data_IF_401575147651
#
_entry.id   IF_401575147651
#
_cell.length_a   1.000
_cell.length_b   1.000
_cell.length_c   1.000
_cell.angle_alpha   90.00
_cell.angle_beta   90.00
_cell.angle_gamma   90.00
#
_symmetry.space_group_name_H-M   'P 1'
#
loop_
_entity.id
_entity.type
_entity.pdbx_description
1 polymer ?
#
# COMPACT_ATOMS: atom_id res chain seq x y z
N UNK A 1 17.19 -7.56 -8.84
CA UNK A 1 15.84 -7.30 -8.69
C UNK A 1 14.78 -6.64 -10.13
N UNK A 2 14.12 -7.15 -10.87
CA UNK A 2 13.40 -6.55 -11.71
C UNK A 2 11.90 -6.04 -11.08
N UNK A 3 12.19 -4.73 -11.19
CA UNK A 3 11.25 -3.88 -11.31
C UNK A 3 10.39 -3.99 -12.72
N UNK A 4 9.30 -4.84 -13.00
CA UNK A 4 8.71 -5.21 -14.25
C UNK A 4 7.77 -5.94 -14.24
N UNK A 5 6.18 -5.82 -13.76
CA UNK A 5 5.14 -6.71 -13.69
C UNK A 5 4.56 -6.91 -12.12
N UNK A 6 4.28 -6.08 -11.58
CA UNK A 6 2.96 -6.01 -10.33
C UNK A 6 2.08 -7.35 -10.16
N UNK A 7 1.78 -7.93 -11.51
CA UNK A 7 0.98 -9.73 -11.82
C UNK A 7 1.38 -10.90 -12.23
N UNK A 8 3.19 -10.15 -11.82
CA UNK A 8 3.99 -11.48 -12.33
C UNK A 8 4.64 -12.32 -11.34
N UNK A 9 4.21 -12.08 -10.24
CA UNK A 9 4.58 -13.27 -8.94
C UNK A 9 4.09 -12.93 -8.07
N UNK A 10 3.22 -14.14 -8.25
CA UNK A 10 2.38 -14.23 -6.44
C UNK A 10 2.88 -15.15 -5.61
N UNK A 11 3.42 -15.25 -4.45
CA UNK A 11 3.35 -16.35 -3.61
C UNK A 11 2.09 -16.97 -3.00
N UNK A 12 1.91 -17.61 -2.81
CA UNK A 12 0.56 -18.54 -2.26
C UNK A 12 1.54 -19.42 -0.90
N UNK A 13 1.05 -18.96 -0.18
CA UNK A 13 1.14 -19.77 1.65
C UNK A 13 0.20 -20.06 1.69
N UNK A 14 0.04 -21.76 2.71
CA UNK A 14 -1.31 -21.83 3.05
C UNK A 14 -1.07 -21.11 4.79
N UNK A 15 -0.19 -21.26 4.95
CA UNK A 15 -0.06 -21.06 6.28
C UNK A 15 1.78 -20.25 6.74
N UNK A 16 1.83 -19.79 7.66
CA UNK A 16 3.43 -19.28 8.09
C UNK A 16 4.14 -20.07 7.51
N UNK A 17 4.61 -21.47 7.67
CA UNK A 17 5.09 -22.77 7.13
C UNK A 17 5.13 -23.64 6.04
N UNK A 18 3.95 -23.14 5.43
CA UNK A 18 3.68 -23.98 4.49
C UNK A 18 3.74 -23.02 3.21
N UNK A 19 4.51 -22.93 1.95
CA UNK A 19 5.28 -22.16 0.93
C UNK A 19 4.58 -23.52 -0.47
N UNK A 20 3.17 -23.01 -1.01
CA UNK A 20 2.42 -23.58 -1.70
C UNK A 20 3.11 -23.39 -3.69
N UNK A 21 3.89 -22.42 -3.63
CA UNK A 21 4.80 -22.12 -4.31
C UNK A 21 4.66 -20.59 -4.90
N UNK A 22 5.09 -20.44 -5.77
CA UNK A 22 5.39 -19.24 -6.49
C UNK A 22 4.33 -19.28 -8.10
N UNK A 23 3.41 -18.64 -8.00
CA UNK A 23 2.69 -18.46 -9.31
C UNK A 23 3.42 -17.41 -10.31
N UNK A 24 3.83 -18.09 -11.44
CA UNK A 24 4.37 -17.41 -12.52
C UNK A 24 3.66 -16.47 -13.48
N UNK A 25 2.77 -16.31 -13.69
CA UNK A 25 1.21 -16.85 -14.43
C UNK A 25 0.16 -16.86 -14.10
N UNK A 26 -0.48 -15.87 -13.22
CA UNK A 26 -2.02 -16.52 -12.75
C UNK A 26 -2.87 -17.14 -14.05
N UNK A 27 -2.90 -16.36 -15.61
CA UNK A 27 -3.75 -16.59 -16.86
C UNK A 27 -3.69 -18.53 -16.97
N UNK A 28 -2.90 -18.91 -16.35
CA UNK A 28 -2.93 -20.17 -16.26
C UNK A 28 -4.22 -21.09 -15.62
N UNK A 29 -4.30 -20.06 -14.63
CA UNK A 29 -5.31 -20.77 -13.33
C UNK A 29 -7.32 -21.07 -13.98
N UNK A 30 -7.60 -22.30 -13.82
CA UNK A 30 -8.86 -22.33 -13.97
C UNK A 30 -9.77 -21.51 -13.75
N UNK A 31 -10.93 -20.83 -14.48
CA UNK A 31 -11.35 -19.28 -14.41
C UNK A 31 -11.94 -19.55 -12.94
N UNK A 32 -12.51 -20.31 -11.96
CA UNK A 32 -12.88 -20.20 -10.82
C UNK A 32 -11.83 -19.84 -9.88
N UNK A 33 -10.72 -20.62 -10.05
CA UNK A 33 -9.34 -19.95 -9.06
C UNK A 33 -8.85 -18.46 -9.37
N UNK A 34 -8.77 -18.63 -10.52
CA UNK A 34 -8.59 -17.10 -10.57
C UNK A 34 -9.49 -15.94 -10.48
N UNK A 35 -10.90 -16.37 -10.50
CA UNK A 35 -11.74 -15.85 -10.00
C UNK A 35 -11.90 -15.14 -8.21
N UNK A 36 -11.83 -16.28 -7.58
CA UNK A 36 -11.00 -16.14 -6.12
C UNK A 36 -9.56 -15.86 -5.93
N UNK A 37 -8.45 -16.15 -6.44
CA UNK A 37 -7.70 -15.33 -6.55
C UNK A 37 -7.76 -14.04 -6.61
N UNK A 38 -8.50 -13.59 -7.70
CA UNK A 38 -8.43 -11.57 -7.74
C UNK A 38 -9.28 -11.29 -6.81
N UNK A 39 -10.46 -12.17 -6.08
CA UNK A 39 -11.25 -11.79 -5.49
C UNK A 39 -10.37 -11.09 -3.79
N UNK A 40 -9.55 -12.28 -3.24
CA UNK A 40 -8.51 -12.47 -2.33
C UNK A 40 -7.40 -11.59 -2.71
N UNK A 41 -6.70 -11.12 -3.72
CA UNK A 41 -6.50 -10.10 -4.05
C UNK A 41 -6.81 -8.72 -4.11
N UNK A 42 -7.62 -8.46 -4.43
CA UNK A 42 -8.53 -6.98 -4.37
C UNK A 42 -8.90 -6.81 -2.87
N UNK A 43 -8.64 -7.82 -2.02
CA UNK A 43 -9.13 -7.64 -0.81
C UNK A 43 -7.42 -7.14 -0.48
N UNK A 44 -6.38 -8.06 -0.82
CA UNK A 44 -5.25 -8.40 0.22
C UNK A 44 -4.10 -7.48 -0.70
N UNK A 45 -4.19 -6.89 -1.91
CA UNK A 45 -3.30 -6.25 -2.88
C UNK A 45 -3.32 -5.33 -3.64
N UNK A 46 -4.48 -4.89 -3.81
CA UNK A 46 -4.43 -3.35 -4.61
C UNK A 46 -4.29 -2.03 -3.47
N UNK A 47 -3.39 -1.44 -4.02
CA UNK A 47 -2.68 -0.30 -3.02
C UNK A 47 -3.96 0.64 -3.24
N UNK A 48 -4.66 0.75 -1.93
CA UNK A 48 -5.77 2.22 -1.52
C UNK A 48 -4.76 3.68 -1.46
N UNK A 49 -5.58 4.37 -2.70
CA UNK A 49 -5.13 5.95 -3.09
C UNK A 49 -5.59 6.17 -1.26
N UNK A 50 -5.38 7.53 -0.85
CA UNK A 50 -5.32 7.56 -0.01
C UNK A 50 -5.68 9.73 -0.10
N UNK A 51 -7.30 9.57 0.00
CA UNK A 51 -7.41 11.01 -0.39
C UNK A 51 -7.73 11.81 1.06
N UNK A 52 -7.77 11.53 1.67
CA UNK A 52 -7.62 12.76 3.18
C UNK A 52 -6.46 12.10 4.06
N UNK A 53 -5.70 12.89 4.54
CA UNK A 53 -4.72 12.46 5.70
C UNK A 53 -5.72 13.21 7.11
N UNK A 54 -6.29 12.89 7.92
CA UNK A 54 -6.90 13.28 9.58
C UNK A 54 -5.79 13.93 10.08
N UNK A 55 -4.66 12.91 10.32
CA UNK A 55 -3.52 13.12 11.29
C UNK A 55 -2.40 12.14 10.68
N UNK A 56 -1.16 12.38 11.14
CA UNK A 56 -0.13 12.31 11.22
C UNK A 56 0.46 12.55 12.90
N UNK A 57 0.91 11.33 14.19
CA UNK A 57 1.28 11.15 15.10
C UNK A 57 2.66 11.09 14.99
N UNK A 58 3.43 10.92 15.63
CA UNK A 58 4.50 10.74 15.90
C UNK A 58 4.76 10.24 17.64
N UNK A 59 5.54 8.65 17.71
CA UNK A 59 6.11 8.29 18.84
C UNK A 59 6.95 7.29 18.98
N UNK A 60 8.00 7.42 19.46
CA UNK A 60 9.29 6.64 19.45
C UNK A 60 9.79 6.13 18.24
N UNK A 61 9.81 7.44 16.98
CA UNK A 61 10.13 7.34 15.66
C UNK A 61 8.85 6.07 14.86
N UNK A 62 7.49 5.90 15.38
CA UNK A 62 6.58 5.68 14.17
C UNK A 62 5.78 6.64 14.25
N UNK A 63 5.17 6.83 13.23
CA UNK A 63 4.12 7.48 12.68
C UNK A 63 2.47 7.03 12.37
N UNK A 64 1.80 7.13 13.18
CA UNK A 64 0.57 6.61 13.18
C UNK A 64 -0.04 8.21 12.28
N UNK A 65 -0.30 6.77 11.07
CA UNK A 65 -1.37 8.20 10.24
C UNK A 65 -2.62 7.38 10.00
N UNK A 66 -3.65 8.71 10.37
CA UNK A 66 -5.29 8.37 9.95
C UNK A 66 -5.68 8.88 9.17
N UNK A 67 -6.48 8.22 7.95
CA UNK A 67 -6.41 8.60 7.06
C UNK A 67 -7.80 7.81 6.14
N UNK A 68 -8.23 8.56 5.33
CA UNK A 68 -9.33 8.29 4.53
C UNK A 68 -8.78 7.67 2.65
N UNK A 69 -9.40 6.40 2.50
CA UNK A 69 -8.93 5.87 1.45
C UNK A 69 -10.64 6.01 0.92
N UNK A 70 -10.43 5.23 -1.04
CA UNK A 70 -11.77 4.95 -1.50
C UNK A 70 -12.85 3.89 -0.91
N UNK A 71 -12.27 3.07 -0.04
CA UNK A 71 -12.60 1.98 0.84
C UNK A 71 -12.98 2.33 2.02
N UNK A 72 -12.83 3.66 2.96
CA UNK A 72 -12.61 3.90 4.05
C UNK A 72 -11.78 4.31 4.63
N UNK A 73 -12.03 4.94 5.93
CA UNK A 73 -11.00 5.48 6.83
C UNK A 73 -10.23 4.50 7.31
N UNK A 74 -9.12 4.48 7.60
CA UNK A 74 -8.15 3.81 7.96
C UNK A 74 -6.90 4.40 9.03
N UNK A 75 -6.32 3.09 9.84
CA UNK A 75 -5.41 3.64 10.86
C UNK A 75 -4.16 2.99 10.60
N UNK A 76 -3.19 3.37 9.82
CA UNK A 76 -1.49 2.36 9.99
C UNK A 76 -0.42 3.08 10.55
N UNK A 77 0.51 2.24 10.70
CA UNK A 77 1.98 3.20 11.62
C UNK A 77 3.01 2.64 10.22
N UNK A 78 3.65 3.55 10.07
CA UNK A 78 5.27 3.95 9.45
C UNK A 78 6.27 4.07 10.07
N UNK A 79 7.42 3.21 10.20
CA UNK A 79 8.40 3.81 10.76
C UNK A 79 9.60 3.80 9.83
N UNK A 80 10.56 4.74 10.26
CA UNK A 80 11.32 5.31 9.36
C UNK A 80 11.09 5.61 8.17
N UNK A 81 10.14 7.23 8.21
CA UNK A 81 9.22 7.87 6.87
C UNK A 81 10.65 7.61 5.47
N UNK A 82 12.19 8.41 5.98
CA UNK A 82 12.48 8.29 4.82
C UNK A 82 12.56 6.77 3.87
N UNK A 83 12.19 5.67 4.34
CA UNK A 83 12.76 4.55 3.87
C UNK A 83 11.31 3.87 3.43
N UNK A 84 10.24 4.53 3.88
CA UNK A 84 8.98 3.95 3.38
C UNK A 84 8.57 5.10 3.00
N UNK A 85 8.57 6.07 2.43
CA UNK A 85 7.81 6.80 1.64
C UNK A 85 8.83 7.40 0.42
N UNK A 86 8.22 6.70 -0.49
CA UNK A 86 8.93 7.04 -1.80
C UNK A 86 7.89 8.61 -2.40
N UNK A 87 8.55 9.31 -2.62
CA UNK A 87 8.34 10.38 -3.48
C UNK A 87 8.73 10.00 -5.01
N UNK A 88 7.69 10.22 -5.77
CA UNK A 88 7.41 10.05 -6.83
C UNK A 88 7.80 11.06 -8.13
N UNK A 89 8.86 12.16 -8.74
CA UNK A 89 8.39 13.76 -9.67
C UNK A 89 6.80 12.84 -10.15
N UNK A 90 6.12 13.95 -10.65
CA UNK A 90 6.32 15.62 -9.72
C UNK A 90 5.62 15.67 -8.30
N UNK A 91 4.65 14.73 -8.56
CA UNK A 91 3.96 14.71 -7.20
C UNK A 91 3.44 13.57 -6.40
N UNK A 92 4.03 11.98 -6.45
CA UNK A 92 3.37 10.79 -6.16
C UNK A 92 4.23 10.74 -5.17
N UNK A 93 3.29 10.24 -4.15
CA UNK A 93 3.51 9.23 -2.84
C UNK A 93 3.66 7.71 -2.39
N UNK A 94 4.27 7.08 -2.48
CA UNK A 94 3.95 6.07 -2.00
C UNK A 94 3.99 6.05 -0.78
N UNK A 95 3.52 5.12 0.33
CA UNK A 95 3.41 5.09 1.55
C UNK A 95 3.56 3.62 2.14
N UNK A 96 4.68 2.57 2.78
CA UNK A 96 4.35 1.48 2.99
C UNK A 96 4.28 1.59 4.41
N UNK A 97 3.58 0.99 4.91
CA UNK A 97 3.39 0.49 6.47
C UNK A 97 4.17 -0.48 6.99
N UNK A 98 4.59 -0.72 8.61
CA UNK A 98 5.14 -1.70 9.10
C UNK A 98 4.57 -3.54 8.40
N UNK A 99 3.46 -3.25 8.49
CA UNK A 99 3.46 -4.57 8.05
C UNK A 99 3.03 -5.33 6.38
N UNK A 100 4.07 -3.82 5.48
CA UNK A 100 4.06 -4.22 4.03
C UNK A 100 2.99 -3.69 3.34
N UNK A 101 1.43 -3.36 4.17
CA UNK A 101 0.68 -2.86 3.21
C UNK A 101 1.15 -1.15 2.09
N UNK A 102 0.86 -1.24 1.22
CA UNK A 102 1.09 -0.10 0.11
C UNK A 102 0.08 0.89 0.25
N UNK A 103 0.14 2.24 -0.04
CA UNK A 103 -0.69 3.18 0.24
C UNK A 103 -0.06 4.10 -1.18
N UNK A 104 -1.35 4.74 -1.69
CA UNK A 104 -0.67 5.82 -2.76
C UNK A 104 -1.61 7.09 -2.88
N UNK A 105 -0.84 8.32 -2.77
CA UNK A 105 -1.02 9.30 -3.06
C UNK A 105 -0.92 9.30 -4.36
N UNK A 106 -1.55 9.78 -5.50
CA UNK A 106 -1.52 9.97 -7.29
C UNK A 106 -0.46 11.45 -7.14
N UNK A 107 -1.55 12.21 -6.50
CA UNK A 107 -0.69 13.85 -6.53
C UNK A 107 -1.45 14.49 -5.26
N UNK A 108 0.23 14.51 -4.22
CA UNK A 108 -0.29 15.12 -2.90
C UNK A 108 -0.61 16.79 -2.73
N UNK A 109 -0.23 17.33 -4.24
CA UNK A 109 -0.90 18.67 -4.53
C UNK A 109 -2.38 18.90 -4.61
N UNK A 110 -3.05 18.10 -4.76
CA UNK A 110 -4.46 18.08 -5.08
C UNK A 110 -5.17 17.47 -3.75
N UNK A 111 -4.29 17.22 -2.51
CA UNK A 111 -5.11 16.61 -1.36
C UNK A 111 -5.32 18.10 -0.49
N UNK A 112 -6.82 18.37 0.07
CA UNK A 112 -6.80 19.32 0.95
C UNK A 112 -5.58 20.36 1.86
N UNK A 113 -6.12 21.27 2.26
CA UNK A 113 -4.66 22.13 2.46
C UNK A 113 -4.05 21.16 4.11
N UNK A 114 -5.32 20.98 4.72
CA UNK A 114 -4.75 20.16 5.90
C UNK A 114 -3.97 18.77 5.90
N UNK A 115 -4.75 17.99 4.55
CA UNK A 115 -3.65 16.54 4.68
C UNK A 115 -2.19 17.42 3.53
N UNK A 116 -2.24 17.97 2.81
CA UNK A 116 -0.62 18.80 2.47
C UNK A 116 -0.06 19.43 3.71
N UNK A 117 -0.43 20.20 4.73
CA UNK A 117 0.15 20.73 5.83
C UNK A 117 0.77 19.33 6.75
N UNK A 118 0.16 18.27 6.64
CA UNK A 118 0.70 17.21 7.76
C UNK A 118 1.49 16.55 6.82
N UNK A 119 1.66 16.50 5.55
CA UNK A 119 2.70 15.90 4.42
C UNK A 119 3.93 16.88 4.68
N UNK A 120 4.12 17.88 4.55
CA UNK A 120 5.01 18.64 5.04
C UNK A 120 5.86 19.01 6.60
N UNK A 121 4.42 18.64 7.31
CA UNK A 121 5.64 18.58 8.67
C UNK A 121 6.28 17.32 8.64
N UNK A 122 5.62 16.25 8.29
CA UNK A 122 6.19 15.21 8.42
C UNK A 122 7.08 14.53 7.63
N UNK A 123 7.11 15.11 6.31
CA UNK A 123 8.19 14.27 5.20
C UNK A 123 8.80 15.54 4.65
#
# INVERSE_FOLDING_TARGET
MPLSNPDGYISLAADEDTEIGILVNPSELAPESLKILREELDKRYFTPTIQKIHRVKEQFGIHEWEVETERGRITFSVRGLNQNIKQVPPARLFVTDVRGNRYDIPDYRELDAQSYQQIQRHL
#
